data_IF_916273307242
#
_entry.id   IF_916273307242
#
_cell.length_a   1.000
_cell.length_b   1.000
_cell.length_c   1.000
_cell.angle_alpha   90.00
_cell.angle_beta   90.00
_cell.angle_gamma   90.00
#
_symmetry.space_group_name_H-M   'P 1'
#
loop_
_entity.id
_entity.type
_entity.pdbx_description
1 polymer ?
#
# COMPACT_ATOMS: atom_id res chain seq x y z
N UNK A 1 23.66 -37.23 -54.77
CA UNK A 1 22.25 -37.54 -54.40
C UNK A 1 21.94 -37.82 -52.84
N UNK A 2 21.32 -36.77 -51.91
CA UNK A 2 21.10 -36.87 -51.10
C UNK A 2 19.65 -36.42 -50.26
N UNK A 3 18.28 -37.07 -50.48
CA UNK A 3 16.82 -36.58 -50.34
C UNK A 3 16.70 -35.89 -49.05
N UNK A 4 15.89 -34.65 -49.43
CA UNK A 4 15.26 -33.94 -48.09
C UNK A 4 13.71 -34.94 -48.05
N UNK A 5 14.30 -35.28 -46.22
CA UNK A 5 12.55 -35.84 -46.39
C UNK A 5 12.81 -35.75 -44.26
N UNK A 6 11.90 -34.61 -43.65
CA UNK A 6 11.53 -34.61 -42.40
C UNK A 6 12.16 -34.25 -41.53
N UNK A 7 12.10 -33.13 -41.13
CA UNK A 7 12.35 -32.66 -39.63
C UNK A 7 11.03 -31.78 -39.20
N UNK A 8 10.28 -32.97 -38.00
CA UNK A 8 9.53 -32.45 -38.02
C UNK A 8 9.93 -31.55 -36.34
N UNK A 9 9.50 -30.05 -36.49
CA UNK A 9 9.81 -28.79 -35.73
C UNK A 9 9.18 -29.03 -34.59
N UNK A 10 8.62 -29.68 -33.41
CA UNK A 10 7.87 -29.41 -32.41
C UNK A 10 8.08 -28.42 -32.07
N UNK A 11 7.53 -27.17 -32.42
CA UNK A 11 7.29 -26.07 -31.32
C UNK A 11 6.64 -26.41 -29.93
N UNK A 12 6.99 -26.58 -28.80
CA UNK A 12 6.68 -26.47 -27.63
C UNK A 12 5.80 -24.85 -27.12
N UNK A 13 4.70 -24.61 -27.70
CA UNK A 13 4.13 -23.91 -26.82
C UNK A 13 4.52 -23.43 -25.53
N UNK A 14 5.28 -22.56 -24.63
CA UNK A 14 5.42 -22.43 -23.24
C UNK A 14 4.14 -21.80 -22.80
N UNK A 15 3.25 -22.47 -22.18
CA UNK A 15 2.14 -21.45 -21.32
C UNK A 15 3.21 -20.25 -20.78
N UNK A 16 3.11 -18.92 -20.75
CA UNK A 16 3.85 -17.55 -20.36
C UNK A 16 2.45 -17.18 -18.86
N UNK A 17 3.20 -18.46 -17.82
CA UNK A 17 2.88 -18.20 -16.42
C UNK A 17 3.32 -16.47 -16.54
N UNK A 18 2.09 -15.73 -16.46
CA UNK A 18 2.53 -14.35 -15.82
C UNK A 18 3.00 -14.49 -14.32
N UNK A 19 3.91 -14.31 -13.99
CA UNK A 19 4.21 -14.25 -12.35
C UNK A 19 3.83 -12.23 -12.27
N UNK A 20 3.01 -12.68 -11.55
CA UNK A 20 2.37 -11.52 -10.85
C UNK A 20 3.08 -11.09 -9.38
N UNK A 21 4.40 -10.88 -10.07
CA UNK A 21 4.93 -10.11 -8.81
C UNK A 21 4.07 -9.65 -7.86
N UNK A 22 4.44 -10.21 -6.73
CA UNK A 22 3.30 -9.34 -5.50
C UNK A 22 3.91 -7.88 -4.81
N UNK A 23 2.61 -7.09 -5.63
CA UNK A 23 2.62 -5.70 -5.53
C UNK A 23 3.28 -5.28 -4.24
N UNK A 24 4.96 -4.24 -3.89
CA UNK A 24 5.33 -3.96 -2.90
C UNK A 24 4.47 -2.76 -2.36
N UNK A 25 3.84 -3.11 -1.16
CA UNK A 25 2.40 -2.56 -0.82
C UNK A 25 3.09 -1.77 0.99
N UNK A 26 2.77 -0.87 1.34
CA UNK A 26 2.69 -0.69 2.49
C UNK A 26 1.09 0.40 2.68
N UNK A 27 0.55 -1.23 3.51
CA UNK A 27 -1.21 -0.63 3.98
C UNK A 27 -1.34 -1.86 5.28
N UNK A 28 -2.19 -0.89 6.29
CA UNK A 28 -2.55 -1.08 7.58
C UNK A 28 -3.89 -1.99 6.94
N UNK A 29 -4.15 -3.32 7.52
CA UNK A 29 -5.32 -3.83 7.41
C UNK A 29 -6.05 -3.78 8.63
N UNK A 30 -7.54 -2.89 8.56
CA UNK A 30 -8.15 -2.32 9.71
C UNK A 30 -8.65 -3.60 10.61
N UNK A 31 -8.29 -3.90 11.90
CA UNK A 31 -8.56 -4.57 13.18
C UNK A 31 -10.28 -4.00 13.70
N UNK A 32 -10.93 -5.02 13.48
CA UNK A 32 -12.46 -4.84 13.56
C UNK A 32 -13.05 -5.40 14.36
N UNK A 33 -12.04 -6.72 15.25
CA UNK A 33 -12.54 -7.53 15.91
C UNK A 33 -11.61 -7.24 17.47
N UNK A 34 -11.77 -7.79 18.77
CA UNK A 34 -11.31 -7.82 19.91
C UNK A 34 -11.88 -6.99 20.95
N UNK A 35 -10.64 -6.79 21.87
CA UNK A 35 -11.27 -5.98 22.85
C UNK A 35 -10.97 -4.56 22.61
N UNK A 36 -11.97 -2.98 22.66
CA UNK A 36 -11.44 -1.66 22.35
C UNK A 36 -10.30 -1.66 22.84
N UNK A 37 -9.86 -0.62 22.28
CA UNK A 37 -8.25 -0.10 22.47
C UNK A 37 -8.72 0.58 23.46
N UNK A 38 -7.61 0.83 24.64
CA UNK A 38 -7.40 1.32 25.64
C UNK A 38 -6.94 3.28 25.26
N UNK A 39 -6.97 4.13 26.42
CA UNK A 39 -6.47 5.24 26.63
C UNK A 39 -5.08 4.97 26.48
N UNK A 40 -4.62 6.13 25.53
CA UNK A 40 -2.74 5.77 25.70
C UNK A 40 -2.14 7.06 24.57
N UNK A 41 -1.40 7.63 24.93
CA UNK A 41 -0.49 8.47 24.47
C UNK A 41 0.63 7.44 23.54
N UNK A 42 0.59 8.32 22.14
CA UNK A 42 1.24 7.35 21.32
C UNK A 42 2.64 7.97 21.17
N UNK A 43 4.07 7.25 21.45
CA UNK A 43 4.73 7.92 20.90
C UNK A 43 5.64 8.00 19.41
N UNK A 44 5.07 8.42 18.69
CA UNK A 44 5.30 8.22 17.06
C UNK A 44 6.88 8.22 16.77
N UNK A 45 7.60 8.81 17.31
CA UNK A 45 9.02 8.92 16.81
C UNK A 45 9.93 7.31 16.95
N UNK A 46 9.40 6.42 18.11
CA UNK A 46 10.09 5.17 17.55
C UNK A 46 8.94 3.82 17.45
N UNK A 47 8.08 4.22 16.62
CA UNK A 47 7.32 3.29 15.58
C UNK A 47 8.09 1.97 14.71
N UNK A 48 8.01 1.10 14.77
CA UNK A 48 8.44 0.43 13.49
C UNK A 48 7.93 0.70 12.25
N UNK A 49 8.32 0.71 11.39
CA UNK A 49 8.10 0.93 9.95
C UNK A 49 6.82 -0.70 9.50
N UNK A 50 6.20 -0.41 8.99
CA UNK A 50 5.88 -1.50 8.74
C UNK A 50 5.41 -1.57 7.10
N UNK A 51 5.26 -3.06 6.63
CA UNK A 51 4.77 -2.84 4.87
C UNK A 51 5.91 -2.45 4.07
N UNK A 52 6.60 -3.40 2.92
CA UNK A 52 7.61 -3.41 2.11
C UNK A 52 7.92 -2.35 0.71
N UNK A 53 7.03 -1.24 0.41
CA UNK A 53 6.63 -0.26 -0.23
C UNK A 53 8.23 0.42 -0.46
N UNK A 54 8.90 0.09 -1.65
CA UNK A 54 9.90 1.05 -1.42
C UNK A 54 10.15 2.90 -1.63
N UNK A 55 11.00 3.26 -0.81
CA UNK A 55 11.04 4.93 -0.66
C UNK A 55 9.78 5.28 0.60
N UNK A 56 8.76 3.92 0.83
CA UNK A 56 7.34 4.24 1.86
C UNK A 56 7.99 4.41 2.85
N UNK A 57 7.41 4.46 4.14
CA UNK A 57 8.10 3.96 5.64
C UNK A 57 6.36 4.24 6.11
N UNK A 58 5.13 3.04 6.40
CA UNK A 58 4.37 3.85 7.76
C UNK A 58 4.71 2.96 8.75
N UNK A 59 3.93 3.83 9.55
CA UNK A 59 4.05 3.44 11.15
C UNK A 59 2.62 3.87 11.46
N UNK A 60 1.98 2.72 12.23
CA UNK A 60 0.87 2.50 13.31
C UNK A 60 0.87 3.37 13.87
N UNK A 61 -0.21 4.19 14.44
CA UNK A 61 -0.25 4.80 15.76
C UNK A 61 -0.93 3.63 16.75
N UNK A 62 -2.24 3.17 16.24
CA UNK A 62 -3.80 2.24 17.03
C UNK A 62 -4.20 1.88 15.85
N UNK A 63 -4.19 0.53 16.08
CA UNK A 63 -5.37 -0.08 15.06
C UNK A 63 -6.60 -1.22 15.93
N UNK A 64 -7.87 -0.48 15.78
CA UNK A 64 -8.51 -1.39 16.61
C UNK A 64 -10.47 -0.80 16.77
N UNK A 65 -11.04 -1.73 17.28
CA UNK A 65 -12.23 -0.93 17.77
C UNK A 65 -12.51 -0.14 19.11
N UNK A 66 -13.40 0.81 19.01
CA UNK A 66 -13.51 1.86 20.14
C UNK A 66 -14.34 1.68 20.91
N UNK A 67 -14.84 2.49 21.93
CA UNK A 67 -16.24 2.32 22.46
C UNK A 67 -17.36 2.55 21.55
N UNK A 68 -16.83 4.12 20.77
CA UNK A 68 -17.93 4.22 19.72
C UNK A 68 -17.41 4.23 18.32
N UNK A 69 -16.49 3.51 17.89
CA UNK A 69 -16.60 3.25 16.60
C UNK A 69 -16.07 2.07 16.41
N UNK A 70 -16.68 1.23 15.11
CA UNK A 70 -16.44 -0.21 15.12
C UNK A 70 -14.83 -0.62 14.67
N UNK A 71 -14.01 0.57 14.23
CA UNK A 71 -12.88 0.43 14.15
C UNK A 71 -11.96 1.55 13.92
N UNK A 72 -10.69 2.03 13.96
CA UNK A 72 -10.26 3.29 13.77
C UNK A 72 -8.47 2.67 13.77
N UNK A 73 -8.14 3.02 12.44
CA UNK A 73 -6.89 2.85 12.47
C UNK A 73 -5.96 4.76 12.51
N UNK A 74 -4.68 4.76 12.92
CA UNK A 74 -4.02 5.96 12.51
C UNK A 74 -2.95 5.34 12.41
N UNK A 75 -1.86 6.07 11.46
CA UNK A 75 -0.66 6.00 11.29
C UNK A 75 0.13 7.40 11.28
N UNK A 76 1.19 7.67 10.60
CA UNK A 76 2.03 8.26 9.61
C UNK A 76 3.05 7.67 7.97
N UNK A 77 2.85 8.22 7.42
CA UNK A 77 3.71 7.21 6.23
C UNK A 77 4.55 8.96 5.71
N UNK A 78 5.78 8.32 5.75
CA UNK A 78 6.99 9.27 4.86
C UNK A 78 6.96 8.65 3.62
N UNK A 79 7.13 9.14 2.79
CA UNK A 79 7.74 8.97 1.36
C UNK A 79 8.82 9.72 0.82
N UNK A 80 10.12 8.95 0.21
CA UNK A 80 10.69 9.72 -1.03
C UNK A 80 10.46 10.07 -1.77
N UNK A 81 10.73 11.10 -2.57
CA UNK A 81 10.55 11.71 -3.83
C UNK A 81 10.18 11.08 -4.77
N UNK A 82 8.95 10.71 -5.17
CA UNK A 82 8.91 9.88 -6.51
C UNK A 82 8.04 8.63 -6.31
N UNK A 83 7.98 8.35 -4.69
CA UNK A 83 7.61 7.08 -4.24
C UNK A 83 5.82 6.98 -3.65
N UNK A 84 5.37 6.13 -3.75
CA UNK A 84 4.53 5.44 -3.48
C UNK A 84 3.69 4.68 -2.20
N UNK A 85 2.65 4.65 -1.69
CA UNK A 85 2.81 3.27 -0.21
C UNK A 85 2.44 2.21 -0.96
N UNK A 86 1.22 2.20 -1.77
CA UNK A 86 0.45 1.60 -2.90
C UNK A 86 -0.27 1.72 -3.95
N UNK A 87 -0.75 1.10 -5.15
CA UNK A 87 -0.82 1.56 -5.72
C UNK A 87 -2.63 2.12 -5.70
N UNK A 88 -3.48 2.51 -6.06
CA UNK A 88 -4.60 2.93 -6.57
C UNK A 88 -5.98 1.87 -5.84
N UNK A 89 -6.40 1.86 -4.98
CA UNK A 89 -7.53 0.94 -5.16
C UNK A 89 -8.62 2.07 -4.17
N UNK A 90 -9.15 1.22 -3.41
CA UNK A 90 -10.74 1.29 -2.31
C UNK A 90 -10.50 0.51 -1.18
N UNK A 91 -11.47 0.69 -0.18
CA UNK A 91 -11.43 0.52 0.76
C UNK A 91 -13.31 0.84 1.29
N UNK A 92 -13.70 0.19 2.44
CA UNK A 92 -15.07 0.55 2.41
C UNK A 92 -14.75 1.70 4.09
N UNK A 93 -14.16 1.59 4.23
CA UNK A 93 -13.68 2.88 5.28
C UNK A 93 -13.28 4.15 4.86
N UNK A 94 -13.99 5.27 5.98
CA UNK A 94 -13.76 6.33 5.67
C UNK A 94 -11.78 6.91 5.31
N UNK A 95 -11.16 7.20 5.05
CA UNK A 95 -9.85 7.83 5.00
C UNK A 95 -9.79 9.50 5.34
N UNK A 96 -8.82 10.03 6.27
CA UNK A 96 -8.47 11.36 6.38
C UNK A 96 -6.83 11.24 6.59
N UNK A 97 -6.21 12.22 5.41
CA UNK A 97 -5.15 12.56 5.34
C UNK A 97 -4.82 13.70 5.93
N UNK A 98 -3.82 14.25 6.72
CA UNK A 98 -2.97 15.71 7.03
C UNK A 98 -1.42 15.75 6.05
N UNK A 99 -1.36 16.23 5.20
CA UNK A 99 -0.14 16.45 4.87
C UNK A 99 0.77 17.19 5.88
N UNK A 100 1.75 16.96 6.92
CA UNK A 100 2.14 17.65 8.00
C UNK A 100 3.29 18.09 7.33
N UNK A 101 3.87 17.61 6.59
CA UNK A 101 4.88 18.30 5.64
C UNK A 101 5.84 17.67 4.44
N UNK A 102 6.35 18.96 3.31
CA UNK A 102 6.46 18.61 2.13
C UNK A 102 5.89 18.76 1.01
N UNK A 103 5.62 18.12 0.18
CA UNK A 103 4.56 18.10 -1.03
C UNK A 103 4.46 16.82 -1.91
N UNK A 104 3.33 16.69 -2.32
CA UNK A 104 3.03 15.70 -3.64
C UNK A 104 1.92 15.58 -4.00
N UNK A 105 1.46 14.49 -4.62
CA UNK A 105 -0.05 14.07 -5.34
C UNK A 105 -0.70 13.45 -4.41
N UNK A 106 -1.79 13.75 -4.43
CA UNK A 106 -3.31 12.41 -4.33
C UNK A 106 -3.94 12.49 -5.02
N UNK A 107 -4.05 11.20 -5.66
CA UNK A 107 -5.19 10.62 -6.49
C UNK A 107 -6.32 10.15 -6.07
N UNK A 108 -7.60 10.63 -6.44
CA UNK A 108 -8.58 10.24 -6.02
C UNK A 108 -9.57 10.11 -7.23
N UNK A 109 -10.57 8.90 -7.54
CA UNK A 109 -11.27 8.82 -9.01
C UNK A 109 -10.33 8.91 -10.27
N UNK A 110 -8.86 9.11 -10.24
CA UNK A 110 -8.66 9.28 -11.01
C UNK A 110 -7.88 10.72 -11.68
N UNK A 111 -8.51 11.96 -10.51
CA UNK A 111 -7.81 13.40 -10.48
C UNK A 111 -6.73 13.15 -9.39
N UNK A 112 -6.15 13.76 -10.02
CA UNK A 112 -4.74 14.32 -9.22
C UNK A 112 -4.48 15.81 -9.04
N UNK A 113 -4.32 15.70 -7.60
CA UNK A 113 -4.20 17.14 -6.83
C UNK A 113 -3.42 16.79 -6.02
N UNK A 114 -2.35 18.53 -6.43
CA UNK A 114 -1.32 18.74 -5.74
C UNK A 114 -1.61 18.87 -4.03
N UNK A 115 -0.69 18.53 -3.22
CA UNK A 115 -0.97 18.88 -2.00
C UNK A 115 0.34 19.27 -1.50
N UNK A 116 -0.30 20.20 0.04
CA UNK A 116 1.30 20.54 0.55
C UNK A 116 0.47 20.82 2.18
N UNK A 117 1.04 21.33 3.31
CA UNK A 117 0.80 21.80 4.14
C UNK A 117 0.33 23.36 4.36
N UNK A 118 -0.82 23.49 5.19
CA UNK A 118 -1.24 24.79 5.33
C UNK A 118 -0.84 25.50 6.40
N UNK A 119 0.02 25.16 7.30
CA UNK A 119 0.51 26.45 8.55
C UNK A 119 2.15 26.71 7.58
#
# INVERSE_FOLDING_TARGET
MINRRDFLASSAILPSAFVQASQQITHVDIVRNGPPLKSSVVKGARLPAEGNSPGAKAKVHFNGPTKQLAAVASGVVTLEPGSRPHPPHRHPEEELIIVAAGTGEIEVEGVVTQVSPVF
#
